data_IF_516084838891
#
_entry.id   IF_516084838891
#
_cell.length_a   1.000
_cell.length_b   1.000
_cell.length_c   1.000
_cell.angle_alpha   90.00
_cell.angle_beta   90.00
_cell.angle_gamma   90.00
#
_symmetry.space_group_name_H-M   'P 1'
#
loop_
_entity.id
_entity.type
_entity.pdbx_description
1 polymer ?
#
# COMPACT_ATOMS: atom_id res chain seq x y z
N UNK A 1 -13.40 33.36 -2.99
CA UNK A 1 -12.73 31.76 -3.45
C UNK A 1 -11.65 32.25 -3.93
N UNK A 2 -10.76 31.78 -2.56
CA UNK A 2 -9.04 31.88 -3.19
C UNK A 2 -8.24 31.33 -3.92
N UNK A 3 -8.32 32.12 -5.26
CA UNK A 3 -7.84 31.44 -6.06
C UNK A 3 -6.35 30.68 -5.64
N UNK A 4 -5.95 29.43 -5.81
CA UNK A 4 -4.76 28.43 -5.91
C UNK A 4 -3.87 28.91 -6.33
N UNK A 5 -2.71 29.98 -6.01
CA UNK A 5 -1.43 30.16 -6.81
C UNK A 5 -0.70 29.23 -6.74
N UNK A 6 -0.72 27.67 -7.55
CA UNK A 6 0.59 27.37 -7.37
C UNK A 6 1.55 27.65 -8.55
N UNK A 7 3.09 27.96 -8.11
CA UNK A 7 4.06 28.00 -8.82
C UNK A 7 4.29 27.41 -10.28
N UNK A 8 4.85 27.82 -11.46
CA UNK A 8 4.67 27.52 -12.58
C UNK A 8 5.42 25.70 -13.01
N UNK A 9 6.27 26.01 -12.07
CA UNK A 9 7.30 24.33 -11.56
C UNK A 9 6.16 23.49 -11.02
N UNK A 10 5.15 23.84 -10.03
CA UNK A 10 3.98 23.27 -9.48
C UNK A 10 3.23 22.77 -10.04
N UNK A 11 2.66 23.69 -11.25
CA UNK A 11 1.69 23.60 -12.35
C UNK A 11 1.99 22.37 -13.13
N UNK A 12 3.49 22.55 -13.67
CA UNK A 12 3.74 21.58 -14.73
C UNK A 12 3.87 19.91 -14.22
N UNK A 13 4.62 20.17 -12.85
CA UNK A 13 4.48 19.08 -11.74
C UNK A 13 3.12 18.26 -12.08
N UNK A 14 2.09 19.16 -11.61
CA UNK A 14 1.10 18.67 -12.05
C UNK A 14 0.30 17.67 -13.07
N UNK A 15 0.26 18.59 -14.19
CA UNK A 15 0.11 18.20 -15.49
C UNK A 15 0.76 17.32 -16.27
N UNK A 16 2.14 16.99 -15.75
CA UNK A 16 2.98 15.51 -16.29
C UNK A 16 2.28 14.67 -15.60
N UNK A 17 1.71 14.28 -14.13
CA UNK A 17 1.60 13.77 -13.13
C UNK A 17 -0.26 13.47 -13.67
N UNK A 18 -0.63 14.32 -14.55
CA UNK A 18 -2.40 14.11 -15.02
C UNK A 18 -2.93 14.25 -13.58
N UNK A 19 -2.81 15.36 -12.47
CA UNK A 19 -2.99 15.44 -10.97
C UNK A 19 -3.95 16.41 -11.09
N UNK A 20 -4.77 16.42 -10.10
CA UNK A 20 -5.73 18.16 -9.52
C UNK A 20 -5.13 18.18 -8.03
N UNK A 21 -5.35 19.82 -7.64
CA UNK A 21 -5.83 20.13 -6.40
C UNK A 21 -7.10 20.57 -6.55
N UNK A 22 -7.47 20.65 -5.04
CA UNK A 22 -8.66 21.14 -5.45
C UNK A 22 -8.88 22.09 -3.70
N UNK A 23 -8.89 23.43 -3.31
CA UNK A 23 -8.77 24.26 -1.92
C UNK A 23 -8.03 25.15 -1.73
N UNK A 24 -8.17 26.08 -1.11
CA UNK A 24 -7.10 27.05 -0.59
C UNK A 24 -6.26 27.10 0.29
N UNK A 25 -5.80 25.70 0.67
CA UNK A 25 -4.88 25.77 1.20
C UNK A 25 -4.13 23.78 1.22
N UNK A 26 -2.74 23.83 0.47
CA UNK A 26 -2.78 22.29 0.11
C UNK A 26 -0.92 22.69 0.04
N UNK A 27 -0.69 21.25 0.12
CA UNK A 27 1.03 20.82 0.05
C UNK A 27 1.17 20.09 -1.23
N UNK A 28 1.95 20.70 -2.78
CA UNK A 28 1.88 19.13 -2.87
C UNK A 28 3.33 18.39 -2.96
N UNK A 29 3.30 17.85 -3.12
CA UNK A 29 4.80 16.20 -2.63
C UNK A 29 4.30 15.10 -3.29
N UNK A 30 5.71 14.04 -4.14
CA UNK A 30 5.65 13.26 -4.69
C UNK A 30 5.30 12.49 -3.33
N UNK A 31 4.67 10.97 -4.44
CA UNK A 31 3.78 10.02 -3.83
C UNK A 31 4.53 9.55 -2.67
N UNK A 32 6.15 9.12 -3.00
CA UNK A 32 7.41 8.68 -2.53
C UNK A 32 6.84 9.43 -0.65
N UNK A 33 6.82 10.56 -0.90
CA UNK A 33 7.05 11.40 0.52
C UNK A 33 5.24 11.33 1.23
N UNK A 34 4.66 11.35 0.50
CA UNK A 34 2.97 10.99 0.88
C UNK A 34 2.89 9.71 1.82
N UNK A 35 3.90 8.17 0.97
CA UNK A 35 4.02 7.58 1.45
C UNK A 35 4.88 7.07 2.79
N UNK A 36 5.88 7.74 2.95
CA UNK A 36 6.79 8.06 3.77
C UNK A 36 6.32 8.41 5.00
N UNK A 37 5.52 9.82 4.88
CA UNK A 37 4.44 10.24 5.87
C UNK A 37 3.68 9.62 6.52
N UNK A 38 3.04 8.72 5.79
CA UNK A 38 1.64 7.99 5.84
C UNK A 38 2.11 6.76 6.88
N UNK A 39 3.29 6.64 6.70
CA UNK A 39 3.56 5.20 7.23
C UNK A 39 3.30 3.92 6.02
N UNK A 40 3.03 4.49 4.90
CA UNK A 40 2.40 3.64 3.65
C UNK A 40 3.79 3.22 2.90
N UNK A 41 3.90 1.72 2.97
CA UNK A 41 5.13 1.04 2.63
C UNK A 41 5.71 1.41 1.51
N UNK A 42 7.34 1.40 1.58
CA UNK A 42 7.91 1.42 0.24
C UNK A 42 7.75 0.99 -1.53
N UNK A 43 7.71 1.49 -2.43
CA UNK A 43 7.39 0.56 -3.37
C UNK A 43 7.96 -0.55 -3.15
N UNK A 44 9.06 -1.30 -2.85
CA UNK A 44 9.63 -2.46 -2.51
C UNK A 44 8.23 -3.08 -1.69
N UNK A 45 7.99 -2.88 -0.49
CA UNK A 45 6.84 -3.58 0.33
C UNK A 45 5.94 -3.26 -0.29
N UNK A 46 5.71 -2.82 -1.28
CA UNK A 46 3.99 -2.49 -1.98
C UNK A 46 4.25 -3.49 -2.80
N UNK A 47 5.89 -3.53 -3.62
CA UNK A 47 5.56 -4.90 -4.50
C UNK A 47 5.81 -6.19 -3.78
N UNK A 48 6.03 -6.22 -2.57
CA UNK A 48 6.34 -8.07 -2.04
C UNK A 48 4.90 -7.88 -1.41
N UNK A 49 3.94 -7.45 -1.28
CA UNK A 49 2.30 -7.02 -0.48
C UNK A 49 1.76 -7.69 -2.23
N UNK A 50 1.69 -6.84 -3.33
CA UNK A 50 1.40 -7.36 -4.48
C UNK A 50 1.18 -9.15 -4.74
N UNK A 51 3.08 -9.44 -5.36
CA UNK A 51 3.30 -10.81 -4.96
C UNK A 51 3.09 -11.57 -3.94
N UNK A 52 2.57 -11.23 -2.75
CA UNK A 52 2.65 -12.14 -1.83
C UNK A 52 0.60 -12.62 -2.23
N UNK A 53 -0.10 -11.66 -2.92
CA UNK A 53 -1.50 -11.53 -2.86
C UNK A 53 -1.56 -12.49 -4.14
N UNK A 54 -0.56 -11.98 -5.50
CA UNK A 54 -0.56 -13.24 -5.93
C UNK A 54 -0.26 -14.64 -6.30
N UNK A 55 0.34 -14.93 -4.97
CA UNK A 55 1.06 -16.13 -4.89
C UNK A 55 -0.29 -16.51 -3.91
N UNK A 56 -1.00 -16.22 -3.24
CA UNK A 56 -1.88 -16.94 -2.58
C UNK A 56 -3.21 -17.12 -3.59
N UNK A 57 -3.31 -16.08 -4.53
CA UNK A 57 -4.20 -16.60 -5.71
C UNK A 57 -4.18 -17.76 -6.00
N UNK A 58 -2.71 -18.14 -6.62
CA UNK A 58 -2.14 -19.42 -7.30
C UNK A 58 -2.50 -20.57 -6.39
N UNK A 59 -1.97 -20.19 -5.08
CA UNK A 59 -2.58 -21.36 -4.61
C UNK A 59 -3.70 -21.99 -3.95
N UNK A 60 -4.72 -20.93 -3.96
CA UNK A 60 -6.33 -21.33 -3.99
C UNK A 60 -6.80 -21.99 -5.36
N UNK A 61 -6.33 -21.54 -6.34
CA UNK A 61 -6.44 -22.28 -7.48
C UNK A 61 -6.23 -23.55 -8.14
N UNK A 62 -5.19 -24.14 -7.19
CA UNK A 62 -3.99 -24.99 -7.26
C UNK A 62 -4.57 -26.27 -5.96
N UNK A 63 -5.59 -25.64 -5.11
CA UNK A 63 -6.00 -26.26 -3.74
C UNK A 63 -4.67 -26.56 -2.92
N UNK A 64 -4.03 -25.61 -3.08
CA UNK A 64 -2.85 -25.41 -1.88
C UNK A 64 -3.38 -24.47 -1.16
N UNK A 65 -4.31 -24.84 -0.45
CA UNK A 65 -4.90 -24.03 0.65
C UNK A 65 -4.91 -25.03 2.23
N UNK A 66 -5.11 -24.47 3.64
CA UNK A 66 -4.98 -25.11 4.75
C UNK A 66 -6.29 -25.45 5.21
N UNK A 67 -6.76 -25.67 6.13
CA UNK A 67 -7.54 -26.23 6.97
C UNK A 67 -7.30 -25.33 8.25
N UNK A 68 -8.07 -24.05 9.07
CA UNK A 68 -7.57 -22.96 9.82
C UNK A 68 -7.54 -23.78 11.31
N UNK A 69 -8.62 -24.94 11.12
CA UNK A 69 -8.39 -25.63 13.14
C UNK A 69 -6.61 -26.47 12.50
N UNK A 70 -6.21 -27.12 11.22
CA UNK A 70 -4.69 -27.58 11.35
C UNK A 70 -4.11 -26.96 11.37
N UNK A 71 -4.11 -25.57 10.89
CA UNK A 71 -3.01 -24.11 11.06
C UNK A 71 -2.68 -23.97 12.39
N UNK A 72 -4.04 -23.90 12.76
CA UNK A 72 -4.00 -23.40 14.91
C UNK A 72 -3.46 -24.73 15.56
N UNK A 73 -3.99 -25.93 15.25
CA UNK A 73 -2.94 -27.00 16.34
C UNK A 73 -1.44 -27.19 15.47
N UNK A 74 -1.11 -26.98 14.60
CA UNK A 74 0.58 -26.90 13.85
C UNK A 74 1.28 -25.59 14.87
N UNK A 75 0.63 -24.56 14.87
CA UNK A 75 1.40 -23.23 15.30
C UNK A 75 1.22 -23.76 17.06
N UNK A 76 0.45 -24.49 17.31
CA UNK A 76 0.47 -24.88 19.11
C UNK A 76 1.72 -25.82 19.14
N UNK A 77 1.77 -26.66 18.56
CA UNK A 77 2.39 -27.76 18.54
C UNK A 77 3.79 -27.49 18.29
N UNK A 78 4.36 -26.59 17.60
CA UNK A 78 5.78 -25.53 17.39
C UNK A 78 6.05 -25.04 18.11
N UNK A 79 5.04 -24.11 18.49
CA UNK A 79 5.39 -22.59 19.23
C UNK A 79 4.68 -22.11 20.62
N UNK A 80 3.78 -23.65 21.24
CA UNK A 80 3.29 -23.76 22.20
C UNK A 80 2.99 -22.47 22.88
N UNK A 81 1.84 -21.40 22.24
CA UNK A 81 1.00 -20.27 21.97
C UNK A 81 -0.28 -20.19 22.64
N UNK A 82 -0.91 -20.92 23.15
CA UNK A 82 -1.87 -20.55 23.66
C UNK A 82 -2.13 -21.71 24.38
N UNK A 83 -2.17 -21.27 26.12
CA UNK A 83 -2.14 -21.99 27.05
C UNK A 83 -2.73 -20.62 28.33
#
# INVERSE_FOLDING_TARGET
>A
MSETILTPELQTALDEANGFVQGSSFVLMTVEAYREMMGVGSDEEMRSSVEAVHRGLADIEAGRTHDMDDVFRELDETYGTVG
#
